data_IF_924945412794
#
_entry.id   IF_924945412794
#
_cell.length_a   1.000
_cell.length_b   1.000
_cell.length_c   1.000
_cell.angle_alpha   90.00
_cell.angle_beta   90.00
_cell.angle_gamma   90.00
#
_symmetry.space_group_name_H-M   'P 1'
#
loop_
_entity.id
_entity.type
_entity.pdbx_description
1 polymer ?
#
# COMPACT_ATOMS: atom_id res chain seq x y z
N UNK A 1 -20.33 35.95 10.32
CA UNK A 1 -20.39 34.80 10.75
C UNK A 1 -21.46 34.37 9.69
N UNK A 2 -21.00 32.94 8.95
CA UNK A 2 -20.33 31.82 9.41
C UNK A 2 -20.02 31.25 7.77
N UNK A 3 -18.27 30.66 7.97
CA UNK A 3 -18.35 30.41 6.66
C UNK A 3 -18.26 28.79 6.96
N UNK A 4 -19.13 28.17 6.24
CA UNK A 4 -19.11 26.61 6.29
C UNK A 4 -17.76 26.44 5.55
N UNK A 5 -16.97 25.94 6.55
CA UNK A 5 -15.72 25.55 5.88
C UNK A 5 -16.74 23.95 5.56
N UNK A 6 -16.67 23.75 4.47
CA UNK A 6 -17.07 22.71 4.17
C UNK A 6 -15.67 21.66 4.54
N UNK A 7 -15.27 20.92 5.71
CA UNK A 7 -14.12 20.22 5.92
C UNK A 7 -14.54 19.27 4.60
N UNK A 8 -13.00 19.29 3.88
CA UNK A 8 -12.73 18.07 2.92
C UNK A 8 -12.10 17.05 3.92
N UNK A 9 -13.63 15.94 4.06
CA UNK A 9 -13.03 14.93 4.16
C UNK A 9 -11.69 14.36 3.90
N UNK A 10 -10.39 14.92 4.09
CA UNK A 10 -9.14 13.82 3.75
C UNK A 10 -9.58 12.27 3.85
N UNK A 11 -9.95 11.53 2.44
CA UNK A 11 -10.32 10.14 2.31
C UNK A 11 -9.33 9.66 2.69
N UNK A 12 -9.40 9.24 4.38
CA UNK A 12 -8.43 8.61 4.67
C UNK A 12 -8.20 6.77 4.35
N UNK A 13 -8.57 6.53 3.25
CA UNK A 13 -8.39 5.25 2.82
C UNK A 13 -7.07 4.43 2.28
N UNK A 14 -6.55 3.51 2.60
CA UNK A 14 -5.53 2.93 2.16
C UNK A 14 -5.03 3.16 0.40
N UNK A 15 -4.32 3.87 0.51
CA UNK A 15 -3.30 3.54 -1.21
C UNK A 15 -4.14 2.55 -1.87
N UNK A 16 -4.43 1.15 -1.44
CA UNK A 16 -5.08 -0.16 -2.41
C UNK A 16 -6.61 -0.25 -2.10
N UNK A 17 -7.13 0.92 -1.82
CA UNK A 17 -8.64 0.64 -1.38
C UNK A 17 -9.27 0.44 -2.66
N UNK A 18 -9.35 1.33 -3.94
CA UNK A 18 -9.76 0.67 -4.98
C UNK A 18 -9.47 -0.47 -5.34
N UNK A 19 -8.09 -1.67 -5.73
CA UNK A 19 -7.89 -2.86 -5.94
C UNK A 19 -8.74 -3.70 -5.06
N UNK A 20 -8.70 -3.22 -3.63
CA UNK A 20 -9.08 -4.13 -2.62
C UNK A 20 -10.71 -4.22 -2.90
N UNK A 21 -11.22 -3.44 -3.08
CA UNK A 21 -12.96 -3.13 -3.22
C UNK A 21 -13.00 -3.52 -4.56
N UNK A 22 -12.44 -3.28 -5.78
CA UNK A 22 -12.50 -4.38 -7.12
C UNK A 22 -12.20 -5.72 -6.92
N UNK A 23 -11.64 -6.36 -6.05
CA UNK A 23 -11.41 -7.76 -6.04
C UNK A 23 -12.28 -8.14 -5.01
N UNK A 24 -13.38 -8.02 -4.07
CA UNK A 24 -14.11 -7.98 -3.42
C UNK A 24 -14.73 -7.88 -3.93
N UNK A 25 -15.72 -6.89 -4.48
CA UNK A 25 -17.39 -6.68 -4.82
C UNK A 25 -17.33 -6.77 -6.43
N UNK A 26 -15.83 -6.96 -7.33
CA UNK A 26 -16.13 -6.33 -8.87
C UNK A 26 -16.41 -5.47 -9.16
N UNK A 27 -16.56 -4.39 -8.38
CA UNK A 27 -17.15 -2.61 -8.96
C UNK A 27 -15.77 -1.69 -9.02
N UNK A 28 -16.27 -1.29 -9.76
CA UNK A 28 -15.43 -0.15 -10.02
C UNK A 28 -15.81 1.07 -9.34
N UNK A 29 -14.68 2.44 -8.66
CA UNK A 29 -14.88 2.82 -8.04
C UNK A 29 -15.85 3.83 -8.89
N UNK A 30 -16.91 4.81 -8.33
CA UNK A 30 -17.92 5.71 -8.83
C UNK A 30 -16.69 7.02 -9.80
N UNK A 31 -17.01 7.11 -11.07
CA UNK A 31 -16.79 8.30 -11.95
C UNK A 31 -15.81 7.92 -12.09
N UNK A 32 -15.23 7.16 -12.57
CA UNK A 32 -13.64 6.26 -13.49
C UNK A 32 -14.47 6.51 -14.92
N UNK A 33 -12.80 7.10 -14.88
CA UNK A 33 -13.44 7.01 -17.58
C UNK A 33 -12.87 5.69 -17.51
N UNK A 34 -13.51 5.26 -18.41
CA UNK A 34 -12.71 3.82 -19.26
C UNK A 34 -11.20 3.18 -19.15
N UNK A 35 -10.15 4.55 -19.29
CA UNK A 35 -9.16 4.59 -19.04
C UNK A 35 -8.75 3.92 -17.83
N UNK A 36 -9.34 4.19 -17.00
CA UNK A 36 -8.88 4.41 -15.21
C UNK A 36 -8.83 2.29 -14.83
N UNK A 37 -10.22 2.31 -15.64
CA UNK A 37 -11.12 0.71 -16.08
C UNK A 37 -10.06 0.07 -15.98
N UNK A 38 -9.54 0.47 -16.96
CA UNK A 38 -8.03 -0.55 -17.81
C UNK A 38 -7.30 -0.52 -16.73
N UNK A 39 -7.11 0.48 -16.34
CA UNK A 39 -5.48 0.86 -15.77
C UNK A 39 -5.56 -0.30 -14.35
N UNK A 40 -6.77 0.10 -13.91
CA UNK A 40 -7.09 -1.10 -12.42
C UNK A 40 -7.17 -2.68 -13.07
N UNK A 41 -7.65 -2.75 -13.63
CA UNK A 41 -7.80 -4.02 -14.38
C UNK A 41 -6.07 -4.68 -14.71
N UNK A 42 -5.35 -4.12 -14.99
CA UNK A 42 -4.15 -4.12 -15.01
C UNK A 42 -3.37 -4.61 -13.93
N UNK A 43 -3.71 -3.34 -13.20
CA UNK A 43 -3.01 -3.53 -11.70
C UNK A 43 -3.17 -4.79 -10.79
N UNK A 44 -4.50 -4.49 -10.89
CA UNK A 44 -5.21 -6.19 -9.90
C UNK A 44 -4.79 -7.55 -9.92
N UNK A 45 -4.19 -7.41 -11.56
CA UNK A 45 -3.30 -8.33 -11.97
C UNK A 45 -2.21 -9.17 -10.84
N UNK A 46 -1.95 -7.55 -10.56
CA UNK A 46 -0.53 -8.07 -9.16
C UNK A 46 -0.52 -8.36 -8.00
N UNK A 47 -2.46 -8.68 -7.46
CA UNK A 47 -2.40 -8.88 -6.14
C UNK A 47 -3.49 -10.09 -6.39
N UNK A 48 -3.42 -10.23 -4.97
CA UNK A 48 -4.37 -10.90 -4.46
C UNK A 48 -5.20 -10.90 -3.28
N UNK A 49 -5.99 -11.46 -3.12
CA UNK A 49 -7.14 -10.79 -1.78
C UNK A 49 -7.51 -12.62 -1.19
N UNK A 50 -6.61 -12.46 0.14
CA UNK A 50 -7.38 -13.64 0.98
C UNK A 50 -8.45 -12.48 2.28
N UNK A 51 -9.17 -13.30 2.01
CA UNK A 51 -10.54 -12.62 2.93
C UNK A 51 -10.26 -11.31 3.26
N UNK A 52 -10.16 -9.93 4.38
CA UNK A 52 -9.63 -9.14 4.67
C UNK A 52 -8.56 -8.28 4.25
N UNK A 53 -7.40 -9.39 3.53
CA UNK A 53 -6.05 -9.30 3.55
C UNK A 53 -5.50 -9.05 1.95
N UNK A 54 -4.91 -7.64 1.75
CA UNK A 54 -4.49 -7.56 0.55
C UNK A 54 -3.06 -7.80 0.24
N UNK A 55 -2.75 -9.32 -1.01
CA UNK A 55 -1.32 -9.37 -0.95
C UNK A 55 -1.01 -8.65 -2.43
N UNK A 56 0.07 -8.11 -3.03
CA UNK A 56 0.98 -8.02 -3.59
C UNK A 56 1.63 -9.31 -3.73
N UNK A 57 1.65 -9.60 -5.39
CA UNK A 57 2.75 -10.80 -6.10
C UNK A 57 3.73 -10.33 -6.55
N UNK A 58 5.22 -10.51 -6.16
CA UNK A 58 6.44 -10.35 -6.16
C UNK A 58 6.74 -11.46 -7.60
N UNK A 59 7.83 -10.15 -8.33
CA UNK A 59 8.01 -11.39 -9.36
C UNK A 59 8.67 -12.69 -9.29
N UNK A 60 9.69 -12.91 -8.07
CA UNK A 60 9.79 -14.38 -7.54
C UNK A 60 8.50 -15.14 -7.16
N UNK A 61 7.05 -14.43 -6.85
CA UNK A 61 5.83 -14.95 -6.42
C UNK A 61 5.90 -15.17 -5.12
N UNK A 62 6.40 -14.63 -4.17
CA UNK A 62 6.22 -14.01 -3.42
C UNK A 62 5.04 -13.39 -2.90
N UNK A 63 4.27 -13.47 -1.94
CA UNK A 63 3.25 -12.68 -1.33
C UNK A 63 3.22 -11.45 -0.22
N UNK A 64 3.45 -10.85 -0.64
CA UNK A 64 3.77 -9.59 -0.21
C UNK A 64 2.27 -8.89 0.61
N UNK A 65 2.19 -8.65 1.95
CA UNK A 65 1.17 -7.97 2.56
C UNK A 65 1.26 -6.57 2.26
N UNK A 66 0.23 -6.12 1.67
CA UNK A 66 -0.19 -4.58 1.69
C UNK A 66 -0.72 -4.23 2.49
N UNK A 67 0.20 -3.08 3.68
CA UNK A 67 -0.27 -1.59 4.67
C UNK A 67 -0.28 -0.44 4.24
N UNK A 68 -1.40 0.04 4.63
CA UNK A 68 -1.51 1.70 4.84
C UNK A 68 -0.21 2.30 5.60
N UNK A 69 -0.41 3.63 5.25
CA UNK A 69 0.39 4.37 5.53
C UNK A 69 0.56 4.88 7.14
N UNK A 70 0.14 4.35 8.08
CA UNK A 70 0.33 3.86 9.45
C UNK A 70 0.72 2.88 9.66
N UNK A 71 0.43 1.81 9.23
CA UNK A 71 0.73 0.71 9.46
C UNK A 71 2.60 0.75 8.80
N UNK A 72 2.68 1.44 7.85
CA UNK A 72 4.42 1.34 7.02
C UNK A 72 5.18 2.46 8.03
N UNK A 73 4.83 2.97 8.97
CA UNK A 73 5.58 3.28 9.97
C UNK A 73 5.95 3.19 10.63
N UNK A 74 4.58 2.12 11.26
CA UNK A 74 5.27 1.78 12.63
C UNK A 74 6.34 0.55 11.76
N UNK A 75 6.10 -0.78 11.05
CA UNK A 75 7.29 -1.10 10.36
C UNK A 75 8.46 -1.22 10.29
N UNK A 76 8.33 0.55 9.40
CA UNK A 76 9.75 1.22 9.42
C UNK A 76 10.12 1.33 10.95
N UNK A 77 10.06 1.40 11.43
CA UNK A 77 10.18 2.29 13.25
C UNK A 77 11.03 0.66 14.06
N UNK A 78 10.14 -0.05 13.51
CA UNK A 78 10.62 -1.65 14.33
C UNK A 78 11.73 -2.17 13.94
N UNK A 79 11.89 -2.23 12.22
CA UNK A 79 12.94 -2.64 11.58
C UNK A 79 14.65 -2.06 12.02
N UNK A 80 14.14 -0.56 11.75
CA UNK A 80 15.26 0.25 12.22
C UNK A 80 15.86 0.42 13.21
N UNK A 81 14.95 0.12 14.51
CA UNK A 81 15.01 -0.14 15.80
C UNK A 81 15.37 -1.45 16.69
N UNK A 82 15.32 -2.78 15.60
CA UNK A 82 15.81 -3.74 15.77
C UNK A 82 16.72 -3.57 14.99
N UNK A 83 17.73 -3.45 14.16
CA UNK A 83 18.73 -2.90 13.87
C UNK A 83 19.92 -2.37 14.60
N UNK A 84 20.38 -2.88 15.73
CA UNK A 84 21.46 -2.45 16.58
C UNK A 84 22.69 -2.68 15.76
N UNK A 85 23.46 -2.17 15.68
CA UNK A 85 24.81 -1.52 14.86
C UNK A 85 25.21 -1.72 13.15
N UNK A 86 24.40 -1.08 12.48
CA UNK A 86 24.36 -1.12 11.56
C UNK A 86 23.81 0.31 10.72
N UNK A 87 24.59 1.19 10.22
CA UNK A 87 23.75 2.04 9.52
C UNK A 87 23.02 1.56 8.07
N UNK A 88 21.66 0.77 8.49
CA UNK A 88 21.22 0.68 6.99
C UNK A 88 20.61 1.51 6.75
N UNK A 89 21.38 2.11 4.96
CA UNK A 89 20.86 2.93 3.84
C UNK A 89 19.24 2.52 3.89
N UNK A 90 18.82 3.17 2.79
CA UNK A 90 16.89 3.21 3.17
C UNK A 90 16.83 2.24 1.53
N UNK A 91 17.68 1.70 0.99
CA UNK A 91 17.42 0.38 0.30
C UNK A 91 17.61 -0.65 1.14
N UNK A 92 18.70 -0.92 1.96
CA UNK A 92 18.57 -2.00 2.57
C UNK A 92 17.59 -2.41 3.61
N UNK A 93 17.00 -1.12 4.54
CA UNK A 93 15.80 -1.01 5.09
C UNK A 93 13.91 -1.81 4.24
N UNK A 94 14.33 -1.10 3.17
CA UNK A 94 13.62 -1.45 2.23
C UNK A 94 13.22 -2.63 1.73
N UNK A 95 14.63 -3.76 1.39
CA UNK A 95 15.03 -4.68 0.97
C UNK A 95 14.55 -5.96 2.60
N UNK A 96 15.18 -5.61 3.79
CA UNK A 96 14.57 -6.10 4.95
C UNK A 96 13.05 -6.29 5.18
N UNK A 97 12.24 -5.21 4.91
CA UNK A 97 10.54 -5.21 4.97
C UNK A 97 10.50 -5.97 4.01
N UNK A 98 10.70 -6.02 2.92
CA UNK A 98 10.06 -6.99 1.54
C UNK A 98 10.65 -8.56 1.76
N UNK A 99 12.00 -8.64 2.47
CA UNK A 99 11.63 -9.83 3.45
C UNK A 99 10.68 -10.69 4.20
N UNK A 100 10.50 -9.61 4.84
CA UNK A 100 9.51 -9.79 6.34
C UNK A 100 8.14 -9.74 5.30
N UNK A 101 7.96 -10.15 4.38
CA UNK A 101 6.83 -9.79 3.50
C UNK A 101 5.81 -8.95 3.71
N UNK A 102 5.80 -7.39 3.77
CA UNK A 102 5.27 -6.07 3.72
C UNK A 102 5.35 -5.81 2.32
N UNK A 103 4.90 -4.65 2.13
CA UNK A 103 4.92 -3.76 1.23
C UNK A 103 4.14 -2.49 1.08
N UNK A 104 3.96 -1.30 0.39
CA UNK A 104 3.50 -0.23 -0.22
C UNK A 104 4.29 0.28 -1.05
N UNK A 105 3.22 1.44 -1.83
CA UNK A 105 3.55 2.32 -3.15
C UNK A 105 4.48 2.86 -3.03
N UNK A 106 5.15 3.66 -1.78
CA UNK A 106 6.16 4.37 -1.59
C UNK A 106 7.47 4.10 -0.65
N UNK A 107 7.25 2.59 -0.50
CA UNK A 107 8.22 2.02 0.48
C UNK A 107 9.87 2.44 -0.01
N UNK A 108 10.19 2.48 -1.49
CA UNK A 108 11.54 2.94 -1.96
C UNK A 108 11.38 4.50 -1.52
N UNK A 109 10.97 5.68 -1.17
CA UNK A 109 10.95 6.69 -1.18
C UNK A 109 10.95 7.18 0.42
N UNK A 110 10.18 6.63 1.37
CA UNK A 110 9.83 6.46 2.41
C UNK A 110 11.32 5.92 3.33
N UNK A 111 11.85 4.49 2.64
CA UNK A 111 13.02 4.41 3.69
C UNK A 111 14.57 5.18 3.43
N UNK A 112 14.29 6.06 2.26
CA UNK A 112 15.76 6.83 2.04
C UNK A 112 15.66 7.68 2.76
#
# INVERSE_FOLDING_TARGET
MTIHLKKAKVDRKPWYHDIWEYLREGVYPPKEVENDKRTLRRLVVGFFLSGVILYKRSADLTLLRCVDDQEAQEIMKEVHEGTVGTHTNGHALAHKILRVGYYWTKMESDCC
#
